data_IF_233474053325
#
_entry.id   IF_233474053325
#
_cell.length_a   1.000
_cell.length_b   1.000
_cell.length_c   1.000
_cell.angle_alpha   90.00
_cell.angle_beta   90.00
_cell.angle_gamma   90.00
#
_symmetry.space_group_name_H-M   'P 1'
#
loop_
_entity.id
_entity.type
_entity.pdbx_description
1 polymer ?
#
# COMPACT_ATOMS: atom_id res chain seq x y z
N UNK A 1 4.57 -13.19 1.86
CA UNK A 1 4.24 -11.80 1.12
C UNK A 1 2.94 -12.36 0.78
N UNK A 2 1.73 -11.42 0.67
CA UNK A 2 0.63 -11.40 0.38
C UNK A 2 0.43 -10.71 -0.57
N UNK A 3 -0.18 -11.33 -1.33
CA UNK A 3 -0.96 -10.62 -3.20
C UNK A 3 -2.58 -9.93 -2.14
N UNK A 4 -3.09 -9.33 -2.64
CA UNK A 4 -4.27 -8.70 -2.73
C UNK A 4 -5.13 -9.72 -3.53
N UNK A 5 -6.24 -9.69 -3.57
CA UNK A 5 -7.47 -10.23 -4.98
C UNK A 5 -8.38 -9.23 -4.79
N UNK A 6 -9.33 -8.88 -5.99
CA UNK A 6 -10.35 -8.41 -6.38
C UNK A 6 -11.24 -9.48 -7.36
N UNK A 7 -12.30 -9.13 -7.03
CA UNK A 7 -13.51 -10.13 -7.99
C UNK A 7 -13.98 -9.49 -8.92
N UNK A 8 -14.50 -9.52 -10.47
CA UNK A 8 -14.79 -8.69 -11.14
C UNK A 8 -16.24 -9.58 -12.12
N UNK A 9 -17.04 -8.95 -11.43
CA UNK A 9 -18.25 -9.62 -12.63
C UNK A 9 -18.03 -9.49 -14.20
N UNK A 10 -18.08 -10.93 -15.01
CA UNK A 10 -18.25 -10.78 -16.04
C UNK A 10 -19.68 -10.55 -16.89
N UNK A 11 -20.67 -11.46 -16.20
CA UNK A 11 -21.86 -11.87 -17.15
C UNK A 11 -23.11 -12.04 -15.65
N UNK A 12 -24.46 -11.40 -15.73
CA UNK A 12 -25.38 -11.53 -15.45
C UNK A 12 -26.32 -12.52 -16.49
N UNK A 13 -27.11 -13.27 -15.25
CA UNK A 13 -28.98 -13.72 -15.46
C UNK A 13 -30.06 -12.78 -15.84
N UNK A 14 -30.97 -13.42 -16.67
CA UNK A 14 -31.87 -12.62 -16.95
C UNK A 14 -32.38 -12.04 -15.64
N UNK A 15 -32.28 -12.10 -14.46
CA UNK A 15 -32.79 -11.83 -12.96
C UNK A 15 -31.66 -11.06 -12.52
N UNK A 16 -31.06 -10.92 -13.28
CA UNK A 16 -29.39 -9.71 -12.17
C UNK A 16 -28.34 -10.60 -11.69
N UNK A 17 -28.68 -12.15 -11.51
CA UNK A 17 -27.59 -12.56 -10.88
C UNK A 17 -26.51 -12.81 -11.34
N UNK A 18 -25.11 -13.28 -10.96
CA UNK A 18 -23.92 -13.22 -11.12
C UNK A 18 -24.23 -14.53 -11.51
N UNK A 19 -23.48 -14.67 -13.41
CA UNK A 19 -23.27 -16.09 -13.91
C UNK A 19 -21.94 -16.60 -13.78
N UNK A 20 -21.04 -15.65 -14.14
CA UNK A 20 -19.39 -15.66 -14.49
C UNK A 20 -18.73 -14.34 -13.59
N UNK A 21 -17.65 -14.51 -12.97
CA UNK A 21 -16.96 -13.48 -12.55
C UNK A 21 -15.47 -14.38 -12.68
N UNK A 22 -14.55 -13.33 -12.47
CA UNK A 22 -12.97 -14.02 -12.61
C UNK A 22 -12.04 -12.61 -11.49
N UNK A 23 -11.28 -13.87 -11.23
CA UNK A 23 -11.09 -13.48 -9.73
C UNK A 23 -9.22 -12.60 -10.40
N UNK A 24 -8.69 -11.36 -9.74
CA UNK A 24 -7.51 -10.92 -10.00
C UNK A 24 -6.61 -11.16 -9.09
N UNK A 25 -5.37 -11.35 -9.05
CA UNK A 25 -4.34 -10.60 -8.04
C UNK A 25 -3.23 -9.99 -8.57
N UNK A 26 -2.94 -9.31 -7.24
CA UNK A 26 -2.31 -8.22 -6.74
C UNK A 26 -0.96 -8.63 -7.41
N UNK A 27 0.17 -7.70 -7.82
CA UNK A 27 1.68 -8.30 -7.84
C UNK A 27 2.38 -8.09 -6.31
N UNK A 28 2.83 -9.28 -6.41
CA UNK A 28 3.46 -9.42 -4.94
C UNK A 28 4.80 -8.28 -4.61
N UNK A 29 5.40 -8.03 -5.67
CA UNK A 29 6.82 -7.00 -6.04
C UNK A 29 6.33 -5.59 -6.33
N UNK A 30 5.35 -5.25 -4.77
CA UNK A 30 5.54 -3.20 -5.61
C UNK A 30 6.93 -2.49 -5.51
N UNK A 31 6.67 -1.64 -6.76
CA UNK A 31 7.41 -0.51 -6.72
C UNK A 31 7.26 0.21 -5.69
N UNK A 32 8.35 0.83 -5.09
CA UNK A 32 8.42 2.20 -3.76
C UNK A 32 7.33 3.24 -4.87
N UNK A 33 7.00 3.72 -5.55
CA UNK A 33 6.15 4.34 -6.71
C UNK A 33 5.00 4.05 -6.25
N UNK A 34 4.52 2.96 -7.22
CA UNK A 34 3.37 2.78 -6.37
C UNK A 34 2.69 2.93 -5.12
N UNK A 35 3.55 2.33 -4.21
CA UNK A 35 3.19 2.89 -2.47
C UNK A 35 3.20 4.11 -2.60
N UNK A 36 4.35 4.72 -2.97
CA UNK A 36 4.19 6.00 -2.32
C UNK A 36 2.70 6.67 -3.26
N UNK A 37 2.16 6.77 -4.58
CA UNK A 37 1.01 7.35 -5.17
C UNK A 37 -0.01 7.26 -4.76
N UNK A 38 -0.43 5.38 -3.76
CA UNK A 38 -1.44 5.35 -3.45
C UNK A 38 -1.41 6.22 -1.81
N UNK A 39 -0.47 6.64 -1.18
CA UNK A 39 -0.26 6.95 -0.05
C UNK A 39 -0.75 8.42 -0.49
N UNK A 40 -0.36 8.89 -1.77
CA UNK A 40 -0.64 10.19 -1.83
C UNK A 40 -2.20 10.33 -2.07
N UNK A 41 -2.62 9.71 -2.95
CA UNK A 41 -3.93 9.61 -3.31
C UNK A 41 -5.02 9.15 -1.91
N UNK A 42 -4.70 8.67 -0.90
CA UNK A 42 -5.63 8.58 0.21
C UNK A 42 -5.42 9.55 1.20
N UNK A 43 -3.80 10.13 0.84
CA UNK A 43 -3.76 11.89 1.73
C UNK A 43 -4.88 12.66 1.58
N UNK A 44 -5.14 12.68 0.01
CA UNK A 44 -5.90 13.16 -0.62
C UNK A 44 -7.54 13.35 -0.29
N UNK A 45 -7.82 12.14 -0.29
CA UNK A 45 -9.01 11.89 0.17
C UNK A 45 -9.20 12.34 2.13
N UNK A 46 -8.57 12.10 2.64
CA UNK A 46 -8.74 12.31 3.81
C UNK A 46 -8.51 13.77 4.50
N UNK A 47 -8.21 14.32 3.67
CA UNK A 47 -8.12 16.40 2.78
C UNK A 47 -9.53 16.70 2.81
N UNK A 48 -10.40 15.15 1.95
CA UNK A 48 -11.46 15.56 1.33
C UNK A 48 -11.17 16.24 0.08
N UNK A 49 -10.37 15.86 -0.58
CA UNK A 49 -9.85 16.77 -1.93
C UNK A 49 -10.81 16.31 -3.07
N UNK A 50 -11.79 17.36 -3.73
CA UNK A 50 -12.64 16.63 -4.56
C UNK A 50 -12.71 16.30 -5.92
N UNK A 51 -10.89 17.05 -6.34
CA UNK A 51 -10.27 16.48 -7.27
C UNK A 51 -10.15 14.54 -7.69
N UNK A 52 -9.98 14.39 -6.41
CA UNK A 52 -10.02 12.29 -6.66
C UNK A 52 -11.40 11.78 -6.79
N UNK A 53 -11.21 11.98 -8.10
CA UNK A 53 -12.46 10.95 -8.49
C UNK A 53 -12.42 9.29 -8.92
N UNK A 54 -13.35 8.90 -8.81
CA UNK A 54 -13.01 7.41 -9.30
C UNK A 54 -12.67 6.99 -10.10
N UNK A 55 -12.15 7.44 -11.19
CA UNK A 55 -11.65 7.41 -12.46
C UNK A 55 -10.18 7.53 -12.18
N UNK A 56 -9.77 8.07 -11.44
CA UNK A 56 -8.24 8.56 -10.78
C UNK A 56 -7.95 7.28 -9.91
N UNK A 57 -8.66 7.11 -8.69
CA UNK A 57 -8.51 6.02 -8.26
C UNK A 57 -8.66 4.83 -8.54
N UNK A 58 -9.68 4.11 -9.92
CA UNK A 58 -9.73 2.92 -10.82
C UNK A 58 -8.24 2.88 -11.42
N UNK A 59 -7.80 4.07 -11.77
CA UNK A 59 -6.84 4.10 -12.33
C UNK A 59 -5.23 3.67 -11.70
N UNK A 60 -5.19 4.03 -10.68
CA UNK A 60 -4.26 3.39 -9.64
C UNK A 60 -4.82 1.96 -9.64
N UNK A 61 -5.87 1.23 -9.27
CA UNK A 61 -6.02 0.11 -9.02
C UNK A 61 -5.55 -0.58 -10.23
N UNK A 62 -6.42 -0.61 -11.53
CA UNK A 62 -5.79 -0.80 -12.67
C UNK A 62 -3.75 -1.45 -12.42
N UNK A 63 -2.99 -0.71 -12.35
CA UNK A 63 -1.88 -0.27 -12.13
C UNK A 63 -1.27 -1.07 -10.93
N UNK A 64 -2.11 -1.39 -9.88
CA UNK A 64 -1.76 -2.18 -8.37
C UNK A 64 -2.20 -3.85 -9.28
N UNK A 65 -2.52 -3.74 -10.21
CA UNK A 65 -2.89 -5.22 -10.37
C UNK A 65 -2.07 -5.28 -12.08
N UNK A 66 -1.11 -4.61 -12.48
CA UNK A 66 -0.79 -4.47 -13.77
C UNK A 66 -1.19 -4.76 -14.80
N UNK A 67 -2.31 -4.11 -15.20
CA UNK A 67 -3.06 -4.05 -16.06
C UNK A 67 -3.81 -5.17 -16.53
N UNK A 68 -3.88 -6.31 -15.47
CA UNK A 68 -4.79 -7.46 -16.04
C UNK A 68 -5.86 -7.16 -16.32
N UNK A 69 -6.99 -6.10 -16.14
CA UNK A 69 -7.94 -5.39 -16.82
C UNK A 69 -8.25 -4.06 -17.09
N UNK A 70 -8.92 -3.33 -17.81
CA UNK A 70 -9.06 -2.35 -18.22
C UNK A 70 -10.24 -1.52 -17.53
N UNK A 71 -9.92 -0.02 -17.72
CA UNK A 71 -10.69 0.69 -16.94
C UNK A 71 -12.71 0.73 -16.84
N UNK A 72 -13.21 0.08 -17.57
CA UNK A 72 -14.45 -0.56 -18.04
C UNK A 72 -14.65 -1.66 -17.20
N UNK A 73 -14.02 -2.81 -17.49
CA UNK A 73 -14.17 -4.22 -17.38
C UNK A 73 -14.15 -4.05 -15.45
N UNK A 74 -12.90 -3.15 -14.89
CA UNK A 74 -13.21 -2.82 -13.64
C UNK A 74 -14.41 -2.02 -12.73
N UNK A 75 -14.99 -0.73 -13.36
CA UNK A 75 -16.06 0.08 -13.36
C UNK A 75 -17.17 -0.84 -13.83
N UNK A 76 -17.66 -1.79 -14.54
CA UNK A 76 -18.20 -2.67 -14.88
C UNK A 76 -18.85 -3.61 -13.66
N UNK A 77 -17.37 -4.68 -13.88
CA UNK A 77 -17.31 -5.56 -12.93
C UNK A 77 -17.20 -5.55 -11.38
N UNK A 78 -17.34 -4.53 -10.87
CA UNK A 78 -17.57 -3.89 -9.45
C UNK A 78 -19.32 -3.33 -9.34
N UNK A 79 -20.11 -3.73 -7.90
CA UNK A 79 -21.15 -3.59 -7.44
C UNK A 79 -21.02 -1.89 -7.46
N UNK A 80 -22.37 -1.10 -7.90
CA UNK A 80 -22.00 0.27 -7.81
C UNK A 80 -22.49 0.89 -6.70
N UNK A 81 -22.63 0.26 -5.69
CA UNK A 81 -22.92 0.71 -4.03
C UNK A 81 -21.34 0.30 -3.57
N UNK A 82 -21.06 -0.48 -4.11
CA UNK A 82 -19.84 -0.98 -2.82
C UNK A 82 -18.32 -0.54 -3.61
N UNK A 83 -18.24 0.38 -5.06
CA UNK A 83 -17.67 -0.21 -6.09
C UNK A 83 -16.70 0.69 -4.64
N UNK A 84 -16.78 2.14 -4.65
CA UNK A 84 -15.76 3.20 -4.07
C UNK A 84 -15.38 2.26 -2.89
N UNK A 85 -15.69 1.91 -1.94
CA UNK A 85 -15.24 1.40 -0.88
C UNK A 85 -14.04 0.21 -1.16
N UNK A 86 -14.70 -0.38 -2.44
CA UNK A 86 -13.65 -1.92 -3.11
C UNK A 86 -12.35 -1.56 -3.33
N UNK A 87 -12.72 -0.50 -4.32
CA UNK A 87 -11.19 0.41 -4.44
C UNK A 87 -10.75 1.33 -3.47
N UNK A 88 -10.91 1.67 -2.80
CA UNK A 88 -10.16 2.67 -1.99
C UNK A 88 -9.39 1.33 -0.98
N UNK A 89 -10.18 0.59 -0.71
CA UNK A 89 -9.77 -1.01 -0.13
C UNK A 89 -8.35 -1.77 -0.35
N UNK A 90 -8.44 -1.53 -2.72
CA UNK A 90 -7.32 -1.77 -2.79
C UNK A 90 -6.06 -1.00 -3.15
N UNK A 91 -6.05 0.23 -2.69
CA UNK A 91 -5.30 1.07 -2.98
C UNK A 91 -4.41 1.15 -1.44
N UNK A 92 -5.49 0.50 -0.20
CA UNK A 92 -4.82 0.96 1.53
C UNK A 92 -4.11 -0.24 1.41
N UNK A 93 -4.39 -1.50 0.85
CA UNK A 93 -3.93 -2.62 1.02
C UNK A 93 -2.70 -2.49 0.94
N UNK A 94 -2.26 -1.80 -0.45
CA UNK A 94 -0.95 -1.49 -0.92
C UNK A 94 0.16 -1.00 0.02
N UNK A 95 -0.64 0.45 -0.08
CA UNK A 95 0.16 1.52 1.02
C UNK A 95 0.71 1.26 2.64
N UNK A 96 -0.33 0.75 3.03
CA UNK A 96 -0.36 -0.39 4.33
C UNK A 96 0.95 -1.14 4.42
N UNK A 97 1.31 -1.58 3.21
CA UNK A 97 1.96 -2.73 3.62
C UNK A 97 1.43 -4.42 3.97
N UNK A 98 0.05 -4.13 3.96
CA UNK A 98 -0.54 -5.33 4.15
C UNK A 98 0.37 -7.01 3.38
N UNK A 99 0.70 -6.76 2.56
CA UNK A 99 1.28 -7.38 1.55
C UNK A 99 2.72 -8.17 2.13
N UNK A 100 3.04 -7.50 3.16
CA UNK A 100 4.99 -8.16 3.75
C UNK A 100 4.44 -8.38 5.07
N UNK A 101 4.39 -9.76 4.88
CA UNK A 101 4.53 -10.39 6.32
C UNK A 101 5.88 -10.26 7.15
N UNK A 102 5.69 -9.27 8.21
CA UNK A 102 6.63 -8.89 9.42
C UNK A 102 7.02 -10.22 9.97
N UNK A 103 8.06 -10.90 10.28
CA UNK A 103 8.08 -12.44 10.47
C UNK A 103 7.73 -11.79 12.47
N UNK A 104 6.84 -12.92 12.89
CA UNK A 104 6.08 -12.82 14.01
C UNK A 104 7.85 -12.60 15.02
N UNK A 105 7.52 -11.41 15.79
CA UNK A 105 8.99 -11.03 16.51
C UNK A 105 8.34 -9.54 17.44
N UNK A 106 7.81 -9.69 17.87
CA UNK A 106 6.70 -8.57 18.74
C UNK A 106 5.95 -7.66 17.74
N UNK A 107 4.46 -8.01 17.39
CA UNK A 107 3.86 -6.63 17.46
C UNK A 107 4.63 -5.26 18.47
N UNK A 108 5.82 -4.86 18.40
CA UNK A 108 5.79 -3.19 18.19
C UNK A 108 4.80 -2.58 17.56
N UNK A 109 3.34 -2.52 18.13
CA UNK A 109 2.67 -1.03 18.31
C UNK A 109 3.03 0.41 18.23
N UNK A 110 4.03 0.41 17.02
CA UNK A 110 4.71 1.48 16.83
C UNK A 110 4.21 1.92 14.94
N UNK A 111 3.80 1.15 14.46
CA UNK A 111 3.01 1.29 13.23
C UNK A 111 1.59 2.12 13.71
N UNK A 112 1.13 1.54 14.87
CA UNK A 112 -0.26 2.50 14.84
C UNK A 112 -0.21 4.15 15.23
N UNK A 113 1.35 4.73 15.22
CA UNK A 113 1.82 5.95 15.69
C UNK A 113 1.95 6.46 13.95
N UNK A 114 1.05 6.55 12.87
CA UNK A 114 1.39 7.32 11.80
C UNK A 114 0.01 7.56 11.94
N UNK A 115 -0.62 9.28 12.27
CA UNK A 115 -1.36 10.29 12.83
C UNK A 115 -2.50 10.01 11.99
N UNK A 116 -1.86 9.68 10.33
CA UNK A 116 -2.95 9.96 8.73
C UNK A 116 -1.85 9.31 7.70
N UNK A 117 -2.53 9.29 6.58
CA UNK A 117 -1.75 8.97 5.36
C UNK A 117 -0.39 10.15 4.81
N UNK A 118 -0.53 10.99 5.45
CA UNK A 118 0.02 12.34 5.32
C UNK A 118 1.31 12.14 5.87
N UNK A 119 1.43 11.72 6.89
CA UNK A 119 2.53 11.26 8.09
C UNK A 119 3.60 10.12 7.57
N UNK A 120 2.43 9.40 6.53
CA UNK A 120 3.51 8.00 6.20
C UNK A 120 3.81 7.95 4.68
N UNK A 121 3.25 8.85 4.29
CA UNK A 121 3.99 9.62 2.65
C UNK A 121 5.30 10.45 3.24
N UNK A 122 5.11 11.32 4.33
CA UNK A 122 6.03 12.79 4.06
C UNK A 122 7.33 11.46 4.59
N UNK A 123 7.20 10.47 5.72
CA UNK A 123 7.97 9.71 5.66
C UNK A 123 9.15 8.69 5.00
N UNK A 124 8.38 8.35 3.96
CA UNK A 124 8.62 7.94 2.56
C UNK A 124 9.37 9.05 2.20
N UNK A 125 9.03 10.00 1.74
CA UNK A 125 9.60 11.02 1.08
C UNK A 125 10.96 11.66 2.16
N UNK A 126 10.77 11.28 3.06
CA UNK A 126 12.30 11.52 3.88
C UNK A 126 13.21 10.78 3.51
N UNK A 127 12.73 9.39 3.40
CA UNK A 127 13.73 8.50 3.02
C UNK A 127 14.27 8.49 1.85
N UNK A 128 13.73 8.51 0.97
CA UNK A 128 13.97 8.43 -0.63
C UNK A 128 14.95 10.01 -0.65
N UNK A 129 14.68 11.27 -0.07
CA UNK A 129 15.80 12.54 -0.12
C UNK A 129 17.11 11.89 0.73
N UNK A 130 17.17 11.02 2.28
CA UNK A 130 18.21 10.79 2.24
C UNK A 130 19.27 9.97 1.48
N UNK A 131 18.67 9.02 1.01
CA UNK A 131 19.33 7.84 0.02
C UNK A 131 19.51 8.97 -1.54
N UNK A 132 19.06 9.87 -1.75
CA UNK A 132 18.91 10.94 -2.95
C UNK A 132 20.73 12.03 -2.60
N UNK A 133 20.54 12.13 -1.04
CA UNK A 133 21.95 12.62 -0.48
C UNK A 133 23.06 11.78 -0.41
N UNK A 134 23.07 10.54 -0.29
CA UNK A 134 24.01 9.11 -0.50
C UNK A 134 24.58 9.11 -1.43
N UNK A 135 23.91 10.02 -2.88
CA UNK A 135 24.03 9.51 -4.41
C UNK A 135 23.11 8.87 -5.07
N UNK A 136 22.12 7.70 -4.66
CA UNK A 136 21.23 7.19 -5.24
C UNK A 136 20.40 7.93 -6.81
N UNK A 137 20.26 7.50 -7.26
CA UNK A 137 19.34 8.49 -8.34
C UNK A 137 17.88 8.04 -8.04
N UNK A 138 17.48 8.84 -8.29
CA UNK A 138 15.51 8.93 -7.79
C UNK A 138 14.97 7.95 -8.72
N UNK A 139 14.99 7.71 -10.20
CA UNK A 139 14.32 6.31 -10.51
C UNK A 139 14.54 5.20 -10.14
N UNK A 140 16.22 4.94 -9.74
CA UNK A 140 16.24 4.03 -9.23
C UNK A 140 15.65 3.75 -7.96
N UNK A 141 15.57 4.37 -7.11
CA UNK A 141 15.00 4.78 -5.66
C UNK A 141 13.81 4.38 -5.90
N UNK A 142 12.90 4.98 -6.64
CA UNK A 142 11.31 4.69 -6.97
C UNK A 142 10.90 3.47 -7.66
N UNK A 143 11.96 2.55 -8.39
CA UNK A 143 11.86 1.27 -8.91
C UNK A 143 11.94 0.29 -8.59
N UNK A 144 12.75 0.64 -6.81
CA UNK A 144 12.97 -0.38 -5.47
C UNK A 144 11.83 -1.14 -5.06
N UNK A 145 11.89 -2.53 -4.89
CA UNK A 145 10.86 -2.73 -4.14
C UNK A 145 10.63 -2.32 -2.51
N UNK A 146 9.25 -2.22 -2.14
CA UNK A 146 9.08 -1.51 -0.97
C UNK A 146 9.43 -2.24 -0.02
N UNK A 147 9.14 -3.76 -0.21
CA UNK A 147 9.79 -4.57 1.01
C UNK A 147 11.52 -4.22 1.89
N UNK A 148 12.36 -3.54 0.27
CA UNK A 148 13.01 -3.22 0.98
C UNK A 148 13.83 -1.90 1.56
N UNK A 149 12.50 -0.66 1.80
CA UNK A 149 12.21 0.09 2.15
C UNK A 149 11.23 0.17 3.56
N UNK A 150 11.04 -1.05 3.70
CA UNK A 150 10.67 -1.59 5.27
C UNK A 150 11.63 -2.23 5.95
N UNK A 151 11.89 -2.64 5.22
CA UNK A 151 13.38 -3.53 5.88
C UNK A 151 14.23 -2.34 6.47
N UNK A 152 14.25 -1.52 5.98
CA UNK A 152 15.45 -0.57 6.48
C UNK A 152 14.86 0.72 7.35
N UNK A 153 13.81 0.96 7.02
CA UNK A 153 12.86 1.68 8.35
C UNK A 153 12.90 0.60 9.46
N UNK A 154 12.57 -0.56 9.68
CA UNK A 154 12.64 -1.47 10.36
C UNK A 154 14.10 -1.66 11.31
N UNK A 155 14.94 -1.53 10.19
CA UNK A 155 16.39 -1.67 11.15
C UNK A 155 16.70 -0.04 11.63
N UNK A 156 16.59 0.61 10.81
CA UNK A 156 16.63 2.15 11.75
C UNK A 156 15.66 2.22 12.92
N UNK A 157 14.31 1.59 12.90
CA UNK A 157 14.00 1.79 14.74
C UNK A 157 14.58 0.63 15.06
N UNK A 158 15.13 -0.48 14.70
CA UNK A 158 15.72 -1.21 16.11
C UNK A 158 17.32 -0.53 16.46
N UNK A 159 17.56 0.29 15.63
CA UNK A 159 19.07 1.08 16.48
C UNK A 159 18.65 2.03 17.42
N UNK A 160 17.35 2.42 17.31
CA UNK A 160 16.68 3.58 18.19
C UNK A 160 16.25 3.35 19.38
N UNK A 161 16.63 2.13 19.90
CA UNK A 161 15.80 1.03 21.02
C UNK A 161 17.34 1.13 21.88
N UNK A 162 17.23 2.70 22.78
CA UNK A 162 18.48 2.16 23.66
C UNK A 162 18.51 0.96 24.44
N UNK A 163 19.51 0.48 24.41
CA UNK A 163 19.04 -0.89 25.49
C UNK A 163 18.99 -0.07 26.83
N UNK A 164 18.29 -0.41 27.45
CA UNK A 164 17.81 -0.14 28.59
C UNK A 164 18.51 -1.09 29.20
N UNK A 165 19.43 -0.79 29.79
CA UNK A 165 20.58 -1.58 30.84
C UNK A 165 19.19 -2.00 31.93
N UNK A 166 19.01 -3.76 31.88
CA UNK A 166 18.38 -3.96 32.55
C UNK A 166 18.86 -4.26 34.00
N UNK A 167 18.25 -4.35 34.87
CA UNK A 167 18.54 -4.21 36.68
C UNK A 167 19.37 -5.62 36.51
N UNK A 168 19.03 -6.36 35.93
CA UNK A 168 19.94 -7.92 35.47
C UNK A 168 21.13 -7.67 35.70
N UNK A 169 22.03 -6.59 34.70
CA UNK A 169 23.31 -6.27 34.42
C UNK A 169 23.95 -5.88 35.70
N UNK A 170 23.19 -5.71 36.84
CA UNK A 170 23.50 -4.95 38.14
C UNK A 170 24.07 -6.45 39.38
N UNK A 171 23.79 -7.29 38.77
CA UNK A 171 23.58 -8.40 39.67
C UNK A 171 24.82 -9.86 39.26
N UNK A 172 25.17 -9.55 38.43
CA UNK A 172 26.35 -10.13 37.63
C UNK A 172 27.86 -9.76 37.83
#
# INVERSE_FOLDING_TARGET
>A
MKSNKIELVKDFDSDGNVLDSEVYVSRINTKLELVYECMDILTRIEKGDSEVDVHTISDLVIRIYDNQFTKKELLDGLDAVTRNIELIEQITFIASGQGFEVQEGKQNNKINNLNSWEDARDNMKKFVKKMMKEGKDINNLMDMPFSFFMEIVQDESKKNVKKTESMIDAFM
#
